data_IF_165458933545
#
_entry.id   IF_165458933545
#
_cell.length_a   1.000
_cell.length_b   1.000
_cell.length_c   1.000
_cell.angle_alpha   90.00
_cell.angle_beta   90.00
_cell.angle_gamma   90.00
#
_symmetry.space_group_name_H-M   'P 1'
#
loop_
_entity.id
_entity.type
_entity.pdbx_description
1 polymer ?
#
# COMPACT_ATOMS: atom_id res chain seq x y z
N UNK A 1 -24.47 19.04 -1.86
CA UNK A 1 -23.56 18.06 -2.72
C UNK A 1 -22.31 18.02 -1.91
N UNK A 2 -22.64 16.36 -2.50
CA UNK A 2 -21.55 15.55 -1.87
C UNK A 2 -20.50 16.10 -2.95
N UNK A 3 -19.10 16.03 -1.50
CA UNK A 3 -18.00 16.69 -2.45
C UNK A 3 -17.42 15.47 -2.49
N UNK A 4 -16.76 15.34 -3.84
CA UNK A 4 -16.09 14.15 -4.51
C UNK A 4 -15.10 14.26 -3.94
N UNK A 5 -14.77 12.94 -3.44
CA UNK A 5 -13.58 12.04 -3.10
C UNK A 5 -12.13 12.27 -3.48
N UNK A 6 -11.58 13.01 -3.33
CA UNK A 6 -9.82 13.00 -4.37
C UNK A 6 -9.52 11.91 -4.25
N UNK A 7 -9.27 11.47 -5.46
CA UNK A 7 -8.20 9.99 -5.78
C UNK A 7 -6.71 10.36 -5.62
N UNK A 8 -6.21 9.22 -5.37
CA UNK A 8 -4.53 9.29 -5.47
C UNK A 8 -4.27 10.36 -6.41
N UNK A 9 -4.75 10.27 -8.05
CA UNK A 9 -4.24 11.33 -9.22
C UNK A 9 -4.19 12.26 -8.56
N UNK A 10 -5.64 12.84 -7.81
CA UNK A 10 -5.69 14.58 -7.26
C UNK A 10 -4.53 14.92 -6.21
N UNK A 11 -4.30 13.88 -5.19
CA UNK A 11 -3.82 13.88 -4.40
C UNK A 11 -1.98 14.17 -4.66
N UNK A 12 -2.02 13.58 -5.52
CA UNK A 12 -0.18 13.19 -6.38
C UNK A 12 0.24 14.64 -7.43
N UNK A 13 -1.15 15.26 -7.67
CA UNK A 13 -1.13 16.40 -8.37
C UNK A 13 -1.08 17.51 -7.55
N UNK A 14 -1.51 17.37 -6.58
CA UNK A 14 -1.03 18.39 -5.55
C UNK A 14 -0.05 18.90 -4.76
N UNK A 15 0.70 18.24 -4.83
CA UNK A 15 2.23 18.19 -4.25
C UNK A 15 2.90 19.66 -4.43
N UNK A 16 3.20 20.20 -3.10
CA UNK A 16 3.66 21.59 -3.89
C UNK A 16 4.92 21.64 -3.18
N UNK A 17 5.57 22.51 -4.36
CA UNK A 17 7.10 21.84 -4.15
C UNK A 17 7.52 23.19 -3.13
N UNK A 18 8.43 23.03 -1.85
CA UNK A 18 9.32 23.62 -0.86
C UNK A 18 10.76 24.09 -1.05
N UNK A 19 11.15 24.87 -0.70
CA UNK A 19 13.06 24.84 -0.34
C UNK A 19 13.22 23.37 0.08
N UNK A 20 13.00 22.72 0.52
CA UNK A 20 13.77 21.37 1.30
C UNK A 20 12.91 19.98 1.12
N UNK A 21 11.67 20.35 -0.14
CA UNK A 21 11.10 19.29 -0.34
C UNK A 21 9.85 19.09 -1.61
N UNK A 22 8.35 18.38 -1.28
CA UNK A 22 7.50 18.39 -1.30
C UNK A 22 6.53 18.10 0.18
N UNK A 23 5.48 19.51 -0.12
CA UNK A 23 4.66 19.50 0.68
C UNK A 23 3.31 18.77 -0.07
N UNK A 24 2.56 17.82 0.73
CA UNK A 24 1.81 16.86 0.40
C UNK A 24 0.24 17.84 0.96
N UNK A 25 -0.83 17.54 0.86
CA UNK A 25 -2.25 18.15 0.85
C UNK A 25 -2.86 16.88 1.20
N UNK A 26 -3.03 16.08 2.55
CA UNK A 26 -4.14 14.83 2.65
C UNK A 26 -5.70 15.21 3.08
N UNK A 27 -6.25 14.76 1.89
CA UNK A 27 -7.78 15.11 1.96
C UNK A 27 -8.43 14.16 3.52
N UNK A 28 -9.30 14.64 3.62
CA UNK A 28 -10.21 13.96 4.92
C UNK A 28 -10.24 12.21 4.30
N UNK A 29 -11.41 12.44 3.39
CA UNK A 29 -11.05 10.67 2.27
C UNK A 29 -9.76 9.68 2.11
N UNK A 30 -8.92 10.25 2.98
CA UNK A 30 -7.69 10.01 3.45
C UNK A 30 -7.11 9.09 4.83
N UNK A 31 -7.94 9.25 5.84
CA UNK A 31 -7.62 9.53 6.93
C UNK A 31 -8.28 8.13 7.47
N UNK A 32 -7.60 7.28 8.39
CA UNK A 32 -7.93 6.30 9.22
C UNK A 32 -7.89 6.95 10.81
N UNK A 33 -9.25 7.69 10.77
CA UNK A 33 -8.99 8.19 12.00
C UNK A 33 -8.58 9.71 12.05
N UNK A 34 -7.86 9.53 12.81
CA UNK A 34 -6.80 11.42 12.81
C UNK A 34 -5.30 11.23 11.81
N UNK A 35 -5.35 9.65 11.55
CA UNK A 35 -4.06 9.90 10.48
C UNK A 35 -4.14 9.45 9.26
N UNK A 36 -3.17 9.96 8.36
CA UNK A 36 -3.53 9.92 6.78
C UNK A 36 -3.28 8.03 6.86
N UNK A 37 -3.84 7.51 5.84
CA UNK A 37 -3.71 6.22 5.56
C UNK A 37 -2.20 5.71 5.14
N UNK A 38 -1.62 4.03 5.27
CA UNK A 38 -0.21 3.97 5.23
C UNK A 38 0.77 3.82 3.77
N UNK A 39 -0.52 3.40 2.93
CA UNK A 39 -0.06 3.31 1.59
C UNK A 39 -0.36 4.38 0.83
N UNK A 40 -1.16 5.56 1.31
CA UNK A 40 -1.45 6.88 0.98
C UNK A 40 0.41 7.24 1.23
N UNK A 41 0.56 7.33 2.38
CA UNK A 41 2.29 8.05 2.63
C UNK A 41 3.53 7.36 2.01
N UNK A 42 2.98 6.53 1.66
CA UNK A 42 4.04 5.29 0.92
C UNK A 42 4.22 5.83 -0.50
N UNK A 43 2.81 5.59 -0.81
CA UNK A 43 3.19 6.26 -2.29
C UNK A 43 3.60 7.70 -2.21
N UNK A 44 3.45 8.77 -1.43
CA UNK A 44 3.64 9.91 -1.79
C UNK A 44 5.44 10.26 -1.38
N UNK A 45 5.57 9.36 -0.26
CA UNK A 45 7.35 9.38 -0.38
C UNK A 45 7.91 8.66 -1.88
N UNK A 46 7.73 7.65 -2.38
CA UNK A 46 7.55 7.07 -4.05
C UNK A 46 7.41 8.27 -4.83
N UNK A 47 6.56 9.21 -4.45
CA UNK A 47 6.20 10.04 -5.61
C UNK A 47 7.05 11.03 -5.44
N UNK A 48 7.61 11.95 -4.12
CA UNK A 48 8.73 12.73 -4.34
C UNK A 48 10.01 11.87 -5.17
N UNK A 49 9.95 10.73 -4.54
CA UNK A 49 11.53 10.27 -5.30
C UNK A 49 11.45 10.61 -6.86
N UNK A 50 10.92 10.24 -7.60
CA UNK A 50 10.03 10.20 -8.92
C UNK A 50 10.66 11.99 -9.19
N UNK A 51 9.65 13.09 -8.51
CA UNK A 51 9.55 14.60 -8.85
C UNK A 51 11.08 14.90 -8.54
N UNK A 52 12.05 14.16 -8.18
CA UNK A 52 13.42 14.63 -7.35
C UNK A 52 14.88 13.89 -7.93
N UNK A 53 14.12 13.01 -8.85
CA UNK A 53 15.17 12.08 -9.42
C UNK A 53 15.09 11.47 -10.64
N UNK A 54 15.63 12.19 -11.84
CA UNK A 54 15.44 11.67 -13.44
C UNK A 54 16.30 10.20 -13.49
N UNK A 55 15.28 9.28 -14.70
CA UNK A 55 16.34 8.62 -15.15
C UNK A 55 16.88 7.22 -14.33
N UNK A 56 15.64 6.90 -13.30
CA UNK A 56 15.98 5.55 -12.21
C UNK A 56 15.28 4.69 -13.18
N UNK A 57 16.15 3.21 -12.91
CA UNK A 57 15.76 2.11 -13.41
C UNK A 57 14.32 1.68 -12.46
N UNK A 58 13.69 0.61 -12.79
CA UNK A 58 13.00 -0.06 -12.53
C UNK A 58 12.75 -0.18 -10.52
N UNK A 59 12.40 0.10 -10.07
CA UNK A 59 11.93 0.21 -8.87
C UNK A 59 11.84 -1.06 -8.63
N UNK A 60 13.03 -1.80 -7.34
CA UNK A 60 12.96 -3.77 -7.45
C UNK A 60 12.54 -3.35 -5.50
N UNK A 61 12.17 -3.01 -4.71
CA UNK A 61 12.46 -3.17 -3.31
C UNK A 61 11.88 -1.71 -2.54
N UNK A 62 10.45 -1.55 -2.04
CA UNK A 62 10.37 -0.62 -1.19
C UNK A 62 10.63 -1.13 0.63
N UNK A 63 11.68 -0.36 1.50
CA UNK A 63 11.34 -0.44 2.80
C UNK A 63 11.35 0.34 3.65
N UNK A 64 9.52 0.35 3.61
CA UNK A 64 8.96 1.28 4.71
C UNK A 64 9.02 0.98 6.18
N UNK A 65 8.64 2.36 6.74
CA UNK A 65 8.52 2.53 7.99
C UNK A 65 7.83 2.95 8.46
N UNK A 66 6.51 2.89 9.11
CA UNK A 66 5.86 3.70 9.40
C UNK A 66 5.98 4.41 11.78
N UNK A 67 6.46 5.42 11.42
CA UNK A 67 7.00 5.70 12.34
C UNK A 67 6.41 6.43 13.42
N UNK A 68 5.44 7.08 13.01
CA UNK A 68 4.33 7.99 13.61
C UNK A 68 3.29 8.31 13.07
N UNK A 69 2.01 9.07 14.04
CA UNK A 69 0.75 8.92 13.12
C UNK A 69 1.38 10.33 12.17
N UNK A 70 0.75 9.97 10.67
CA UNK A 70 0.58 11.30 9.77
C UNK A 70 -0.84 12.27 9.68
N UNK A 71 -0.69 13.49 10.90
CA UNK A 71 -1.56 13.62 11.21
C UNK A 71 -2.21 15.11 10.44
N UNK A 72 -1.34 15.64 9.99
CA UNK A 72 -1.07 16.55 9.64
C UNK A 72 -0.64 16.98 8.15
N UNK A 73 -0.67 17.67 7.13
CA UNK A 73 0.50 17.86 6.03
C UNK A 73 1.52 17.94 5.77
N UNK A 74 2.00 16.56 5.42
CA UNK A 74 3.76 16.52 5.51
C UNK A 74 4.51 17.08 4.62
N UNK A 75 5.79 16.97 4.99
CA UNK A 75 6.87 17.79 4.09
C UNK A 75 7.82 16.27 4.05
N UNK A 76 7.78 16.22 2.82
CA UNK A 76 8.24 14.81 2.17
C UNK A 76 10.08 15.40 1.27
N UNK A 77 10.77 14.42 1.33
CA UNK A 77 11.57 14.16 1.15
C UNK A 77 12.19 12.91 1.00
N UNK A 78 13.20 13.29 -0.30
CA UNK A 78 14.05 12.31 -0.79
C UNK A 78 15.31 12.47 -0.86
N UNK A 79 16.63 12.06 -0.78
CA UNK A 79 17.85 11.69 -1.35
C UNK A 79 18.77 10.44 -1.65
N UNK A 80 19.24 10.85 -2.42
CA UNK A 80 20.46 10.10 -3.27
C UNK A 80 21.53 9.73 -1.96
N UNK A 81 20.79 7.98 -1.67
CA UNK A 81 21.94 7.38 -1.01
C UNK A 81 23.51 6.60 -1.73
N UNK A 82 22.70 6.11 -2.90
CA UNK A 82 23.82 5.64 -3.95
C UNK A 82 23.18 5.30 -5.17
N UNK A 83 24.62 5.74 -5.92
CA UNK A 83 24.09 5.72 -7.52
C UNK A 83 25.13 4.21 -7.87
N UNK A 84 24.75 3.24 -7.98
CA UNK A 84 26.20 2.55 -8.89
C UNK A 84 25.66 2.26 -10.14
N UNK A 85 26.06 1.42 -10.40
CA UNK A 85 26.35 0.98 -12.51
C UNK A 85 25.04 -0.01 -12.40
N UNK A 86 23.98 -0.40 -11.62
CA UNK A 86 22.94 -1.29 -12.06
C UNK A 86 22.15 -1.19 -10.81
N UNK A 87 22.60 -0.74 -10.03
CA UNK A 87 21.05 -0.08 -8.90
C UNK A 87 21.29 0.95 -7.88
N UNK A 88 20.36 1.35 -7.83
CA UNK A 88 20.64 3.19 -6.98
C UNK A 88 19.46 3.02 -5.80
N UNK A 89 20.35 3.06 -4.73
CA UNK A 89 19.21 3.19 -3.68
C UNK A 89 19.06 4.91 -3.13
N UNK A 90 17.88 4.77 -2.40
CA UNK A 90 17.28 6.41 -2.50
C UNK A 90 16.50 6.39 -0.88
N UNK A 91 16.64 6.85 -0.05
CA UNK A 91 16.00 7.42 1.11
C UNK A 91 14.86 8.25 0.82
N UNK A 92 13.66 8.17 1.30
CA UNK A 92 13.08 9.08 1.79
C UNK A 92 12.31 9.39 3.42
N UNK A 93 11.51 10.37 3.63
CA UNK A 93 11.12 10.73 4.30
C UNK A 93 9.97 11.68 4.33
N UNK A 94 8.71 11.27 5.08
CA UNK A 94 7.27 12.23 5.95
C UNK A 94 8.24 12.94 6.58
N UNK A 95 7.67 14.34 7.42
CA UNK A 95 7.84 14.67 8.29
C UNK A 95 6.42 15.91 8.41
N UNK A 96 6.30 16.11 10.11
CA UNK A 96 5.36 16.37 10.83
C UNK A 96 6.20 17.72 11.74
N UNK A 97 6.11 18.72 11.16
CA UNK A 97 7.69 19.78 11.58
C UNK A 97 8.90 18.95 11.67
N UNK A 98 9.45 18.91 12.68
CA UNK A 98 11.08 18.06 12.57
C UNK A 98 11.06 17.02 13.14
N UNK A 99 9.36 16.50 13.31
CA UNK A 99 9.74 14.57 13.46
C UNK A 99 9.14 13.83 12.07
N UNK A 100 10.37 13.05 11.99
CA UNK A 100 9.96 11.88 11.29
C UNK A 100 8.43 11.24 11.55
N UNK A 101 7.52 10.90 10.44
CA UNK A 101 5.89 10.12 10.89
C UNK A 101 6.46 9.34 9.69
N UNK A 102 7.94 8.87 8.77
CA UNK A 102 7.36 7.55 7.94
C UNK A 102 8.77 8.39 7.07
N UNK A 103 9.57 6.53 7.00
CA UNK A 103 10.65 6.76 6.21
C UNK A 103 10.38 5.69 4.58
N UNK A 104 10.99 5.62 4.56
CA UNK A 104 10.74 4.53 3.18
C UNK A 104 12.94 4.70 2.82
N UNK A 105 13.31 3.64 1.82
CA UNK A 105 14.08 2.91 1.30
C UNK A 105 13.80 2.59 0.18
N UNK A 106 14.21 3.29 -1.08
CA UNK A 106 14.12 2.51 -2.32
C UNK A 106 14.81 1.91 -3.21
N UNK A 107 15.07 0.91 -3.57
CA UNK A 107 16.26 0.31 -4.19
C UNK A 107 15.55 0.36 -6.05
N UNK A 108 16.12 0.73 -6.49
CA UNK A 108 15.95 0.52 -8.47
C UNK A 108 17.55 -0.13 -8.86
N UNK A 109 17.02 -0.78 -9.54
CA UNK A 109 17.77 -1.57 -10.18
C UNK A 109 17.67 -1.96 -11.41
N UNK A 110 18.50 -2.32 -12.83
CA UNK A 110 18.77 -2.25 -13.68
C UNK A 110 17.93 -3.78 -14.25
N UNK A 111 17.17 -4.16 -15.20
CA UNK A 111 16.99 -5.35 -15.58
C UNK A 111 18.84 -6.60 -16.50
N UNK A 112 18.29 -7.69 -15.99
CA UNK A 112 19.51 -8.56 -15.49
C UNK A 112 18.80 -10.16 -16.47
N UNK A 113 20.28 -10.75 -17.42
CA UNK A 113 19.81 -12.27 -18.04
C UNK A 113 19.98 -12.65 -16.59
N UNK A 114 18.91 -13.68 -16.85
CA UNK A 114 19.01 -15.18 -15.23
C UNK A 114 18.86 -16.09 -16.37
N UNK A 115 19.87 -17.26 -15.37
CA UNK A 115 18.87 -18.14 -16.04
C UNK A 115 18.07 -19.43 -14.97
N UNK A 116 17.13 -18.04 -14.05
CA UNK A 116 16.81 -18.73 -12.85
C UNK A 116 15.26 -17.86 -13.33
N UNK A 117 14.12 -18.42 -13.58
CA UNK A 117 13.03 -18.01 -13.51
C UNK A 117 11.70 -19.30 -13.04
N UNK A 118 10.85 -18.79 -12.12
CA UNK A 118 9.96 -19.33 -11.35
C UNK A 118 8.58 -18.91 -11.39
N UNK A 119 8.20 -19.16 -11.80
CA UNK A 119 6.26 -18.17 -11.84
C UNK A 119 5.60 -18.74 -10.47
N UNK A 120 5.08 -17.90 -10.11
CA UNK A 120 3.74 -18.55 -8.87
C UNK A 120 2.56 -17.51 -9.65
N UNK A 121 1.81 -18.44 -10.13
CA UNK A 121 0.81 -17.98 -10.81
C UNK A 121 -0.24 -17.53 -9.53
N UNK A 122 -1.34 -16.69 -9.54
CA UNK A 122 -2.41 -16.43 -8.76
C UNK A 122 -3.03 -17.95 -8.47
N UNK A 123 -3.41 -17.97 -7.52
CA UNK A 123 -4.43 -19.21 -6.64
C UNK A 123 -6.06 -18.63 -8.14
N UNK A 124 -6.67 -19.92 -8.25
CA UNK A 124 -7.95 -19.76 -8.63
C UNK A 124 -8.85 -18.41 -8.40
N UNK A 125 -9.91 -17.65 -9.06
CA UNK A 125 -10.63 -16.72 -8.23
C UNK A 125 -11.38 -16.65 -9.18
N UNK A 126 -13.09 -15.91 -8.79
CA UNK A 126 -14.10 -15.48 -9.36
C UNK A 126 -13.79 -14.46 -10.03
N UNK A 127 -14.18 -13.87 -11.42
CA UNK A 127 -14.21 -12.44 -11.53
C UNK A 127 -14.36 -11.69 -10.67
N UNK A 128 -14.04 -10.29 -11.05
CA UNK A 128 -14.39 -9.23 -9.90
C UNK A 128 -15.73 -8.69 -10.05
N UNK A 129 -16.18 -9.02 -10.52
CA UNK A 129 -17.84 -8.47 -10.97
C UNK A 129 -18.69 -9.54 -9.99
N UNK A 130 -18.37 -10.80 -10.32
CA UNK A 130 -19.06 -11.40 -9.29
C UNK A 130 -18.70 -11.79 -8.32
N UNK A 131 -17.31 -11.40 -7.30
CA UNK A 131 -17.10 -11.03 -6.03
C UNK A 131 -18.07 -10.30 -5.18
N UNK A 132 -18.24 -10.66 -4.28
CA UNK A 132 -18.86 -9.69 -2.94
C UNK A 132 -18.38 -8.62 -2.72
N UNK A 133 -18.48 -7.54 -2.16
CA UNK A 133 -17.33 -6.30 -1.87
C UNK A 133 -17.71 -6.62 -0.45
N UNK A 134 -15.79 -6.42 -0.17
CA UNK A 134 -15.36 -6.90 1.34
C UNK A 134 -15.88 -6.23 2.52
N UNK A 135 -16.15 -4.56 2.50
CA UNK A 135 -17.10 -4.28 3.32
C UNK A 135 -18.64 -4.48 2.90
N UNK A 136 -19.62 -5.04 3.32
CA UNK A 136 -20.90 -4.70 2.37
C UNK A 136 -21.53 -3.28 3.04
N UNK A 137 -22.47 -3.01 2.26
CA UNK A 137 -23.29 -1.52 2.16
C UNK A 137 -23.41 -1.13 3.61
N UNK A 138 -24.29 -1.92 4.26
CA UNK A 138 -24.68 -2.25 5.56
C UNK A 138 -23.86 -1.31 6.27
N UNK A 139 -22.58 -2.24 6.69
CA UNK A 139 -21.59 -1.93 7.19
C UNK A 139 -20.16 -0.71 7.08
N UNK A 140 -21.09 0.11 5.82
CA UNK A 140 -20.13 0.95 4.68
C UNK A 140 -19.37 2.08 5.90
N UNK A 141 -20.35 2.28 6.82
CA UNK A 141 -20.01 3.60 8.01
C UNK A 141 -19.05 2.84 9.10
N UNK A 142 -18.55 1.83 9.48
CA UNK A 142 -17.64 1.22 10.14
C UNK A 142 -15.94 1.15 10.01
N UNK A 143 -15.87 1.67 8.37
CA UNK A 143 -14.50 1.27 8.01
C UNK A 143 -14.09 3.04 8.03
N UNK A 144 -12.88 2.82 8.09
CA UNK A 144 -11.88 3.92 7.95
C UNK A 144 -12.34 4.59 6.28
N UNK A 145 -12.23 6.26 6.87
CA UNK A 145 -12.42 6.77 5.43
C UNK A 145 -11.58 6.36 3.81
N UNK A 146 -10.59 6.16 4.25
CA UNK A 146 -9.35 6.13 3.21
C UNK A 146 -9.92 4.23 2.16
N UNK A 147 -10.89 3.49 3.04
CA UNK A 147 -11.20 2.47 2.38
C UNK A 147 -12.40 2.67 1.04
N UNK A 148 -13.11 3.86 1.28
CA UNK A 148 -13.96 4.56 0.18
C UNK A 148 -13.35 4.95 -0.85
N UNK A 149 -11.98 4.75 -1.16
CA UNK A 149 -10.90 5.18 -2.27
C UNK A 149 -10.79 4.07 -3.07
N UNK A 150 -11.57 2.82 -2.16
CA UNK A 150 -11.02 1.66 -3.20
C UNK A 150 -12.40 0.81 -3.07
N UNK A 151 -12.30 -0.05 -4.47
CA UNK A 151 -13.13 -0.87 -4.68
C UNK A 151 -12.62 -1.90 -4.82
N UNK A 152 -12.74 -3.21 -3.03
CA UNK A 152 -12.61 -4.18 -2.76
C UNK A 152 -13.35 -5.12 -2.42
N UNK A 153 -13.34 -6.29 -3.58
CA UNK A 153 -13.80 -7.83 -3.49
C UNK A 153 -13.73 -8.72 -2.92
N UNK A 154 -14.29 -9.53 -1.86
CA UNK A 154 -13.25 -10.79 -1.48
C UNK A 154 -13.59 -11.63 -2.07
N UNK A 155 -12.60 -12.58 -2.79
CA UNK A 155 -12.59 -13.76 -2.96
C UNK A 155 -12.46 -14.90 -2.56
N UNK A 156 -11.35 -14.88 -1.42
CA UNK A 156 -11.32 -15.75 -0.58
C UNK A 156 -10.49 -15.38 1.35
N UNK A 157 -11.24 -16.48 2.07
CA UNK A 157 -10.89 -15.88 3.77
C UNK A 157 -11.82 -15.56 4.27
N UNK A 158 -11.23 -14.60 5.04
CA UNK A 158 -12.52 -14.26 6.25
C UNK A 158 -12.50 -12.79 6.24
N UNK A 159 -13.80 -12.33 6.51
CA UNK A 159 -13.77 -10.75 7.10
C UNK A 159 -13.38 -10.15 8.37
N UNK A 160 -12.89 -9.02 8.44
CA UNK A 160 -12.25 -8.63 9.98
C UNK A 160 -13.60 -9.02 11.25
N UNK A 161 -13.27 -9.93 11.91
CA UNK A 161 -14.27 -10.39 13.32
C UNK A 161 -14.65 -11.44 12.83
N UNK A 162 -14.57 -11.59 12.32
CA UNK A 162 -15.77 -13.07 11.58
C UNK A 162 -15.22 -14.37 10.86
N UNK A 163 -13.59 -14.79 11.50
CA UNK A 163 -13.07 -15.91 11.16
C UNK A 163 -12.04 -16.46 12.38
N UNK A 164 -11.80 -17.60 11.81
CA UNK A 164 -10.88 -18.62 12.48
C UNK A 164 -9.18 -18.67 11.75
N UNK A 165 -9.20 -17.64 10.73
CA UNK A 165 -8.30 -17.86 10.18
C UNK A 165 -7.52 -16.67 10.00
N UNK A 166 -6.50 -16.11 9.77
CA UNK A 166 -5.64 -14.94 9.78
C UNK A 166 -5.48 -14.87 8.06
N UNK A 167 -6.64 -14.73 7.22
CA UNK A 167 -6.26 -14.83 5.63
C UNK A 167 -7.78 -14.41 4.58
N UNK A 168 -6.92 -13.58 4.14
CA UNK A 168 -7.79 -12.60 3.15
C UNK A 168 -7.76 -12.48 1.61
N UNK A 169 -8.24 -12.70 1.01
CA UNK A 169 -7.87 -12.50 -0.47
C UNK A 169 -8.70 -11.92 -1.34
N UNK A 170 -8.37 -11.21 -1.80
CA UNK A 170 -9.22 -10.20 -2.52
C UNK A 170 -9.14 -9.64 -4.06
N UNK A 171 -10.19 -9.25 -5.29
CA UNK A 171 -10.30 -8.19 -6.22
C UNK A 171 -10.04 -6.83 -5.53
N UNK A 172 -8.94 -5.85 -5.83
CA UNK A 172 -9.18 -4.48 -5.04
C UNK A 172 -8.56 -3.38 -6.59
N UNK A 173 -9.41 -2.39 -6.59
CA UNK A 173 -8.80 -1.02 -7.39
C UNK A 173 -9.52 0.13 -6.93
N UNK A 174 -8.73 0.89 -7.54
CA UNK A 174 -9.01 2.31 -7.06
C UNK A 174 -10.42 2.85 -7.67
N UNK A 175 -10.93 3.27 -6.79
CA UNK A 175 -12.43 3.95 -7.58
C UNK A 175 -12.19 5.22 -8.59
N UNK A 176 -11.05 5.61 -8.42
CA UNK A 176 -11.03 6.70 -9.31
C UNK A 176 -10.21 6.26 -10.54
N UNK A 177 -10.98 6.48 -11.89
CA UNK A 177 -10.46 5.66 -12.99
C UNK A 177 -8.83 6.30 -13.11
N UNK A 178 -8.46 7.56 -13.05
CA UNK A 178 -7.06 8.21 -13.13
C UNK A 178 -6.46 7.69 -12.35
N UNK A 179 -6.79 7.27 -11.03
CA UNK A 179 -5.82 6.74 -10.23
C UNK A 179 -5.39 4.82 -10.12
N UNK A 180 -5.78 4.32 -11.41
CA UNK A 180 -5.83 3.26 -12.08
C UNK A 180 -4.15 2.54 -12.10
N UNK A 181 -3.54 3.24 -12.74
CA UNK A 181 -2.15 3.33 -12.90
C UNK A 181 -1.12 3.62 -12.73
N UNK A 182 0.19 3.34 -12.72
CA UNK A 182 1.37 3.77 -12.09
C UNK A 182 1.74 2.94 -10.84
N UNK A 183 3.17 3.24 -10.51
CA UNK A 183 3.58 2.65 -9.32
C UNK A 183 3.23 3.03 -8.12
N UNK A 184 3.65 4.15 -8.03
CA UNK A 184 2.80 4.63 -7.16
C UNK A 184 1.33 4.56 -6.06
N UNK A 185 0.85 4.54 -7.32
CA UNK A 185 -0.72 3.98 -7.56
C UNK A 185 -0.67 2.44 -6.58
N UNK A 186 0.31 1.61 -7.37
CA UNK A 186 0.30 0.14 -6.85
C UNK A 186 0.73 -0.17 -5.39
N UNK A 187 1.42 1.06 -5.65
CA UNK A 187 2.48 1.24 -3.73
C UNK A 187 0.90 1.35 -2.81
N UNK A 188 0.09 2.55 -3.15
CA UNK A 188 -0.92 3.10 -2.60
C UNK A 188 -1.98 1.79 -2.06
N UNK A 189 -1.99 1.49 -3.19
CA UNK A 189 -3.22 0.35 -3.32
C UNK A 189 -2.35 -0.71 -2.52
N UNK A 190 -1.56 -1.29 -2.31
CA UNK A 190 -0.74 -2.28 -2.11
C UNK A 190 -0.92 -2.82 -0.44
N UNK A 191 -1.14 -1.90 0.50
CA UNK A 191 -1.59 -1.80 1.93
C UNK A 191 -3.24 -1.63 1.87
N UNK A 192 -4.18 -1.77 1.14
CA UNK A 192 -5.38 -1.36 1.04
C UNK A 192 -6.22 -2.73 2.08
N UNK A 193 -5.24 -4.39 2.21
CA UNK A 193 -6.11 -4.75 3.34
C UNK A 193 -6.10 -4.80 4.48
N UNK A 194 -7.28 -4.77 5.14
CA UNK A 194 -7.06 -5.04 6.26
C UNK A 194 -6.14 -6.00 6.72
N UNK A 195 -5.15 -5.88 8.32
CA UNK A 195 -4.08 -6.96 8.79
C UNK A 195 -5.04 -8.36 8.76
N UNK A 196 -4.14 -9.18 8.28
CA UNK A 196 -4.45 -10.31 8.22
C UNK A 196 -5.19 -11.17 9.78
N UNK A 197 -4.57 -10.40 10.32
CA UNK A 197 -4.99 -10.96 12.49
C UNK A 197 -6.47 -10.20 12.88
N UNK A 198 -6.79 -9.60 11.48
CA UNK A 198 -8.28 -8.97 11.99
C UNK A 198 -9.61 -9.64 11.91
N UNK A 199 -9.65 -10.92 11.16
CA UNK A 199 -10.48 -12.07 11.36
C UNK A 199 -10.50 -12.75 12.58
N UNK A 200 -9.33 -13.14 13.30
CA UNK A 200 -9.46 -13.17 14.67
C UNK A 200 -9.91 -13.07 15.35
N UNK A 201 -9.90 -11.43 15.51
CA UNK A 201 -9.81 -11.06 16.50
C UNK A 201 -11.69 -10.74 16.95
N UNK A 202 -11.85 -10.83 18.24
CA UNK A 202 -13.07 -10.48 18.87
C UNK A 202 -14.05 -9.41 18.58
N UNK A 203 -13.12 -8.39 19.14
CA UNK A 203 -13.54 -6.94 18.87
C UNK A 203 -12.70 -6.07 18.51
N UNK A 204 -13.07 -5.03 17.80
CA UNK A 204 -12.15 -3.81 17.49
C UNK A 204 -11.77 -3.20 18.63
N UNK A 205 -10.12 -3.24 18.08
CA UNK A 205 -8.55 -2.49 18.75
C UNK A 205 -8.13 -1.77 17.69
N UNK A 206 -7.36 -0.93 18.78
CA UNK A 206 -6.42 -0.34 17.75
C UNK A 206 -5.37 -1.13 16.82
N UNK A 207 -5.19 -1.12 15.73
CA UNK A 207 -3.82 -1.23 15.43
C UNK A 207 -3.33 -0.15 14.77
N UNK A 208 -1.53 -0.96 14.03
CA UNK A 208 -0.91 0.18 13.30
C UNK A 208 0.36 -0.89 12.82
N UNK A 209 0.09 -0.60 11.63
CA UNK A 209 1.90 -1.51 10.43
C UNK A 209 3.07 -0.55 11.09
N UNK A 210 3.66 -0.91 11.50
CA UNK A 210 5.15 -0.76 11.90
C UNK A 210 6.28 -0.93 10.72
N UNK A 211 6.19 -1.52 10.07
CA UNK A 211 6.99 -2.03 8.80
C UNK A 211 6.49 -2.60 7.69
N UNK A 212 6.78 -2.40 6.43
CA UNK A 212 6.30 -2.86 5.24
C UNK A 212 7.37 -3.23 3.58
N UNK A 213 7.96 -4.27 3.69
CA UNK A 213 8.96 -4.72 2.61
C UNK A 213 7.82 -4.82 1.14
N UNK A 214 8.16 -4.39 0.33
CA UNK A 214 7.27 -4.65 -1.21
C UNK A 214 8.52 -4.77 -1.96
N UNK A 215 8.25 -6.16 -2.31
CA UNK A 215 9.18 -6.66 -3.58
C UNK A 215 8.81 -6.43 -4.95
N UNK A 216 9.22 -5.79 -5.86
CA UNK A 216 8.43 -5.91 -7.13
C UNK A 216 9.42 -6.66 -7.98
N UNK A 217 8.03 -7.93 -8.59
CA UNK A 217 8.81 -8.90 -9.31
C UNK A 217 8.68 -8.90 -10.72
N UNK A 218 8.23 -7.66 -11.36
CA UNK A 218 8.19 -7.19 -12.73
C UNK A 218 8.90 -5.95 -12.65
N UNK A 219 9.37 -5.23 -13.98
CA UNK A 219 9.95 -4.27 -14.29
C UNK A 219 8.78 -2.73 -14.87
N UNK A 220 7.64 -3.46 -15.32
CA UNK A 220 6.96 -2.41 -15.38
C UNK A 220 5.39 -3.07 -14.86
N UNK A 221 4.61 -3.00 -13.66
CA UNK A 221 3.45 -3.69 -13.48
C UNK A 221 2.71 -3.23 -14.14
N UNK A 222 1.40 -3.83 -14.94
CA UNK A 222 0.39 -3.83 -15.71
C UNK A 222 -0.84 -4.55 -14.86
N UNK A 223 -2.12 -3.71 -15.07
CA UNK A 223 -3.17 -4.71 -14.81
C UNK A 223 -4.41 -3.90 -15.59
N UNK A 224 -5.40 -5.23 -16.15
CA UNK A 224 -6.77 -4.10 -16.75
C UNK A 224 -7.48 -3.61 -15.96
N UNK A 225 -8.04 -2.55 -16.34
CA UNK A 225 -8.99 -1.87 -15.59
C UNK A 225 -8.09 -1.37 -13.78
N UNK A 226 -7.49 -1.52 -13.62
CA UNK A 226 -7.22 -1.32 -12.38
C UNK A 226 -7.03 -2.18 -11.28
N UNK A 227 -7.67 -3.95 -11.60
CA UNK A 227 -7.79 -4.77 -10.59
C UNK A 227 -6.50 -4.99 -10.58
N UNK A 228 -5.77 -5.60 -9.08
CA UNK A 228 -5.78 -6.49 -8.65
C UNK A 228 -5.80 -7.59 -7.50
N UNK A 229 -5.04 -8.92 -7.64
CA UNK A 229 -5.59 -9.84 -6.93
C UNK A 229 -4.45 -9.34 -5.51
N UNK A 230 -5.07 -9.39 -4.46
CA UNK A 230 -4.36 -8.78 -3.59
C UNK A 230 -4.48 -10.05 -2.52
N UNK A 231 -3.29 -10.24 -1.96
CA UNK A 231 -3.50 -11.32 -0.52
C UNK A 231 -2.82 -10.81 0.62
N UNK A 232 -3.60 -11.23 1.69
CA UNK A 232 -2.96 -10.91 3.04
C UNK A 232 -2.49 -12.17 3.51
N UNK A 233 -1.70 -12.91 4.50
CA UNK A 233 -1.37 -14.29 5.24
C UNK A 233 -0.67 -14.08 6.44
N UNK A 234 -1.44 -14.38 7.26
CA UNK A 234 -1.16 -14.04 8.91
C UNK A 234 -0.09 -15.47 8.59
N UNK A 235 1.31 -15.37 9.58
CA UNK A 235 2.18 -15.88 10.03
C UNK A 235 2.72 -16.14 11.17
N UNK A 236 2.71 -14.69 11.80
CA UNK A 236 2.82 -15.36 13.05
C UNK A 236 2.24 -14.46 14.16
N UNK A 237 1.74 -14.24 14.99
CA UNK A 237 1.20 -13.45 15.99
C UNK A 237 1.02 -13.88 18.11
N UNK A 238 1.15 -13.27 18.45
CA UNK A 238 1.76 -13.08 19.97
C UNK A 238 2.43 -11.80 20.45
N UNK A 239 1.91 -11.68 21.75
CA UNK A 239 2.38 -10.86 22.74
C UNK A 239 2.41 -9.23 22.27
N UNK A 240 0.92 -9.09 21.38
CA UNK A 240 0.55 -7.81 21.02
C UNK A 240 1.21 -7.37 19.67
N UNK A 241 1.78 -8.35 18.70
CA UNK A 241 2.31 -8.12 17.36
C UNK A 241 1.98 -9.49 16.28
N UNK A 242 1.98 -9.23 15.30
CA UNK A 242 1.83 -9.59 14.15
C UNK A 242 2.61 -9.89 13.06
N UNK A 243 3.04 -10.54 11.95
CA UNK A 243 3.65 -10.89 11.21
C UNK A 243 2.97 -11.34 10.05
N UNK A 244 2.58 -10.65 8.43
CA UNK A 244 2.26 -11.41 7.72
C UNK A 244 2.79 -11.32 6.23
N UNK A 245 2.38 -12.36 5.52
CA UNK A 245 2.86 -12.55 4.09
C UNK A 245 1.76 -11.85 3.29
N UNK A 246 2.53 -10.92 2.73
CA UNK A 246 1.50 -9.97 1.67
C UNK A 246 1.87 -10.64 -0.45
N UNK A 247 0.92 -10.76 -1.11
CA UNK A 247 1.63 -10.98 -2.30
C UNK A 247 0.11 -9.98 -3.14
N UNK A 248 0.69 -9.94 -4.30
CA UNK A 248 -0.32 -8.90 -5.58
C UNK A 248 -0.06 -9.32 -6.58
N UNK A 249 -0.94 -9.82 -7.17
CA UNK A 249 -1.13 -10.69 -8.73
C UNK A 249 -2.00 -9.31 -9.56
N UNK A 250 -1.40 -8.93 -11.22
CA UNK A 250 -2.44 -8.92 -12.02
C UNK A 250 -3.48 -9.54 -12.40
N UNK A 251 -4.31 -8.66 -12.88
CA UNK A 251 -5.54 -9.75 -13.79
C UNK A 251 -5.63 -10.61 -14.19
N UNK A 252 -3.95 -10.78 -14.76
CA UNK A 252 -3.63 -12.40 -15.85
C UNK A 252 -3.17 -13.45 -14.68
N UNK A 253 -3.04 -13.07 -13.65
CA UNK A 253 -2.67 -14.13 -12.44
C UNK A 253 -0.67 -13.94 -12.08
N UNK A 254 -0.29 -13.07 -13.24
CA UNK A 254 0.71 -12.67 -12.78
C UNK A 254 1.11 -12.21 -11.64
N UNK A 255 2.60 -12.62 -10.55
CA UNK A 255 3.04 -12.54 -9.74
C UNK A 255 3.34 -11.12 -9.63
N UNK A 256 3.13 -9.99 -9.31
CA UNK A 256 3.96 -8.58 -9.24
C UNK A 256 4.52 -8.30 -8.22
N UNK A 257 3.89 -8.53 -7.68
CA UNK A 257 4.56 -7.93 -5.45
C UNK A 257 4.47 -9.39 -4.66
N UNK A 258 5.31 -9.43 -3.88
CA UNK A 258 5.47 -10.20 -3.18
C UNK A 258 6.26 -9.12 -1.40
N UNK A 259 5.77 -9.63 -0.61
CA UNK A 259 6.48 -8.76 1.03
C UNK A 259 5.69 -9.22 2.12
N UNK A 260 6.19 -8.67 3.04
CA UNK A 260 5.68 -8.61 4.22
C UNK A 260 5.56 -7.49 5.36
N UNK A 261 4.47 -7.14 6.13
CA UNK A 261 4.26 -6.56 6.95
C UNK A 261 4.09 -6.80 8.76
N UNK A 262 5.06 -6.27 9.30
CA UNK A 262 5.00 -6.09 10.56
C UNK A 262 3.88 -4.89 11.33
N UNK A 263 2.50 -5.45 12.22
CA UNK A 263 1.74 -4.69 12.45
C UNK A 263 1.86 -4.90 14.26
N UNK A 264 1.49 -4.10 15.27
CA UNK A 264 1.42 -4.25 16.30
C UNK A 264 -0.23 -3.82 17.06
N UNK A 265 -0.92 -4.76 17.53
CA UNK A 265 -2.44 -4.82 17.76
C UNK A 265 -2.31 -4.61 19.53
N UNK A 266 -3.43 -3.66 19.78
CA UNK A 266 -3.80 -3.35 20.94
C UNK A 266 -5.02 -4.11 21.57
N UNK A 267 -5.13 -5.31 21.41
CA UNK A 267 -6.65 -5.53 22.17
C UNK A 267 -6.66 -6.13 23.33
N UNK A 268 -5.84 -5.54 24.06
CA UNK A 268 -5.41 -5.74 25.80
C UNK A 268 -6.71 -5.34 26.68
#
# INVERSE_FOLDING_TARGET
MTEKLAGWASVRASLQKEDSGLRAQIPTNWKQGRTAYGGLTAALMLATTFEQFDDLPPLRSALINFVGPVTDNPLLTANLERRGRNVTNISAAAHIGEKAVGRADFLFGAARSSKISVDFPAPPAIAPEDAELLTPEAAAGLVPQFFHNFDTRLIAGQRPMMGTEGYMRTWSRHMDSKSRTGLESLLCIGDVLPPAAMPLMRQMAPISSMSWIFNLLTDNPQTKDGWWHIESRLTAAGGGYSSQLMRIWNIDGELVVEGMQSIAIFDS
#
